data_IF_004531688735
#
_entry.id   IF_004531688735
#
_cell.length_a   1.000
_cell.length_b   1.000
_cell.length_c   1.000
_cell.angle_alpha   90.00
_cell.angle_beta   90.00
_cell.angle_gamma   90.00
#
_symmetry.space_group_name_H-M   'P 1'
#
loop_
_entity.id
_entity.type
_entity.pdbx_description
1 polymer ?
#
# COMPACT_ATOMS: atom_id res chain seq x y z
N UNK A 1 -45.97 -8.77 8.12
CA UNK A 1 -45.27 -7.77 7.37
C UNK A 1 -44.13 -8.49 6.35
N UNK A 2 -44.23 -9.10 4.97
CA UNK A 2 -43.19 -9.72 4.39
C UNK A 2 -41.94 -8.49 3.98
N UNK A 3 -41.09 -8.16 4.54
CA UNK A 3 -39.95 -7.77 4.45
C UNK A 3 -39.87 -8.49 2.50
N UNK A 4 -39.45 -7.17 1.94
CA UNK A 4 -39.21 -8.14 0.28
C UNK A 4 -37.64 -8.50 0.71
N UNK A 5 -36.75 -9.65 -0.29
CA UNK A 5 -35.66 -10.37 0.17
C UNK A 5 -34.47 -9.41 -0.69
N UNK A 6 -35.24 -8.75 -1.42
CA UNK A 6 -34.39 -7.32 -2.33
C UNK A 6 -33.82 -6.03 -0.98
N UNK A 7 -34.81 -5.94 0.02
CA UNK A 7 -34.21 -5.08 1.09
C UNK A 7 -33.17 -5.74 2.01
N UNK A 8 -33.46 -6.89 2.18
CA UNK A 8 -32.69 -7.86 3.40
C UNK A 8 -31.19 -8.07 2.52
N UNK A 9 -31.34 -8.09 0.95
CA UNK A 9 -30.07 -8.35 0.10
C UNK A 9 -29.29 -6.54 -0.13
N UNK A 10 -30.06 -5.85 0.25
CA UNK A 10 -29.79 -4.16 0.19
C UNK A 10 -28.81 -3.77 1.36
N UNK A 11 -29.54 -4.76 3.14
CA UNK A 11 -28.62 -4.38 3.51
C UNK A 11 -27.39 -5.10 4.36
N UNK A 12 -27.62 -6.15 3.47
CA UNK A 12 -26.32 -6.73 3.10
C UNK A 12 -25.35 -7.01 2.38
N UNK A 13 -25.73 -6.03 1.03
CA UNK A 13 -25.24 -5.64 0.07
C UNK A 13 -23.80 -4.63 -0.24
N UNK A 14 -23.71 -3.96 1.31
CA UNK A 14 -22.61 -3.23 1.19
C UNK A 14 -21.16 -4.20 1.22
N UNK A 15 -21.14 -4.77 0.10
CA UNK A 15 -19.68 -5.68 0.07
C UNK A 15 -18.50 -4.78 0.67
N UNK A 16 -17.81 -5.13 1.17
CA UNK A 16 -16.34 -4.39 1.96
C UNK A 16 -15.85 -4.12 0.52
N UNK A 17 -15.55 -2.34 0.32
CA UNK A 17 -14.64 -1.81 -0.31
C UNK A 17 -13.13 -2.69 -0.90
N UNK A 18 -12.97 -2.34 -2.06
CA UNK A 18 -11.37 -2.74 -2.21
C UNK A 18 -10.46 -1.42 -2.18
N UNK A 19 -10.72 -0.18 -1.81
CA UNK A 19 -9.73 0.73 -1.45
C UNK A 19 -9.72 1.64 -3.12
N UNK A 20 -10.73 0.94 -3.96
CA UNK A 20 -10.34 1.19 -5.48
C UNK A 20 -11.40 1.69 -5.47
N UNK A 21 -11.91 3.06 -6.38
CA UNK A 21 -13.65 3.44 -6.26
C UNK A 21 -13.97 2.69 -8.18
N UNK A 22 -13.50 2.78 -8.58
CA UNK A 22 -13.11 2.16 -10.22
C UNK A 22 -13.39 0.58 -10.06
N UNK A 23 -12.76 -0.21 -9.37
CA UNK A 23 -12.70 -1.24 -8.91
C UNK A 23 -13.98 -1.57 -8.46
N UNK A 24 -14.04 -1.51 -7.12
CA UNK A 24 -15.84 -1.14 -6.62
C UNK A 24 -16.25 -1.04 -7.20
N UNK A 25 -16.70 -0.18 -8.35
CA UNK A 25 -17.72 -0.03 -9.38
C UNK A 25 -18.00 -1.04 -10.68
N UNK A 26 -16.87 -1.55 -10.88
CA UNK A 26 -16.82 -2.66 -11.65
C UNK A 26 -17.27 -4.29 -10.74
N UNK A 27 -16.52 -4.57 -9.93
CA UNK A 27 -17.14 -5.53 -8.80
C UNK A 27 -18.23 -5.61 -7.78
N UNK A 28 -19.05 -4.32 -7.45
CA UNK A 28 -19.89 -3.97 -6.43
C UNK A 28 -19.60 -4.74 -5.39
N UNK A 29 -18.00 -4.35 -5.17
CA UNK A 29 -17.78 -4.59 -3.82
C UNK A 29 -16.60 -6.34 -3.46
N UNK A 30 -16.51 -6.35 -2.40
CA UNK A 30 -15.72 -7.86 -1.86
C UNK A 30 -17.21 -8.41 -0.94
N UNK A 31 -18.01 -9.57 -1.67
CA UNK A 31 -18.83 -10.37 -0.82
C UNK A 31 -18.70 -11.44 -0.25
N UNK A 32 -18.97 -11.07 1.54
CA UNK A 32 -19.18 -12.47 2.26
C UNK A 32 -19.48 -13.56 1.53
N UNK A 33 -18.75 -14.44 2.04
CA UNK A 33 -18.60 -16.42 1.66
C UNK A 33 -18.04 -16.36 0.21
N UNK A 34 -18.03 -14.58 -0.60
CA UNK A 34 -17.41 -15.14 -1.74
C UNK A 34 -16.16 -15.36 -1.96
N UNK A 35 -15.41 -16.10 -2.99
CA UNK A 35 -14.14 -15.91 -3.20
C UNK A 35 -14.08 -15.24 -4.75
N UNK A 36 -13.35 -14.12 -3.96
CA UNK A 36 -12.62 -12.51 -5.15
C UNK A 36 -11.44 -12.78 -5.90
N UNK A 37 -10.72 -13.28 -6.83
CA UNK A 37 -9.79 -13.54 -7.34
C UNK A 37 -9.38 -12.65 -8.10
N UNK A 38 -8.17 -11.96 -7.63
CA UNK A 38 -7.69 -10.86 -8.77
C UNK A 38 -6.06 -11.27 -9.10
N UNK A 39 -6.07 -11.26 -11.05
CA UNK A 39 -4.73 -12.06 -11.63
C UNK A 39 -3.83 -11.21 -11.92
N UNK A 40 -2.92 -11.09 -12.52
CA UNK A 40 -2.30 -10.49 -13.38
C UNK A 40 -0.96 -10.16 -12.60
N UNK A 41 -0.41 -8.77 -12.81
CA UNK A 41 1.00 -8.19 -12.53
C UNK A 41 0.90 -7.99 -10.96
N UNK A 42 1.98 -8.39 -10.36
CA UNK A 42 2.35 -7.94 -9.04
C UNK A 42 2.13 -6.62 -8.66
N UNK A 43 2.69 -6.11 -9.50
CA UNK A 43 3.09 -4.57 -9.95
C UNK A 43 1.35 -3.90 -9.31
N UNK A 44 0.40 -4.53 -9.43
CA UNK A 44 -1.26 -4.08 -9.13
C UNK A 44 -2.06 -4.97 -8.71
N UNK A 45 -1.66 -6.36 -8.62
CA UNK A 45 -2.38 -6.69 -7.79
C UNK A 45 -1.74 -6.56 -6.07
N UNK A 46 -0.76 -6.76 -5.96
CA UNK A 46 -0.30 -6.40 -4.53
C UNK A 46 -0.99 -5.11 -3.68
N UNK A 47 -0.50 -3.89 -4.81
CA UNK A 47 -1.14 -3.25 -3.81
C UNK A 47 -2.56 -2.78 -3.92
N UNK A 48 -3.63 -3.11 -4.70
CA UNK A 48 -4.98 -3.75 -4.09
C UNK A 48 -5.15 -4.41 -3.32
N UNK A 49 -4.55 -4.99 -3.16
CA UNK A 49 -4.72 -6.58 -1.95
C UNK A 49 -4.32 -5.59 -0.47
N UNK A 50 -3.59 -4.69 -0.41
CA UNK A 50 -3.32 -3.50 0.60
C UNK A 50 -4.49 -3.08 0.87
N UNK A 51 -4.68 -2.02 0.05
CA UNK A 51 -6.14 -1.16 -0.35
C UNK A 51 -7.26 -1.92 0.50
N UNK A 52 -7.49 -3.05 -0.51
CA UNK A 52 -8.83 -4.10 0.53
C UNK A 52 -8.15 -4.24 1.94
N UNK A 53 -7.27 -4.75 2.43
CA UNK A 53 -7.13 -4.79 3.78
C UNK A 53 -6.87 -3.89 4.63
N UNK A 54 -6.64 -2.70 4.19
CA UNK A 54 -6.88 -0.51 5.13
C UNK A 54 -8.60 -0.93 5.54
N UNK A 55 -9.25 -1.04 3.75
CA UNK A 55 -10.96 -1.34 4.02
C UNK A 55 -11.23 -1.77 5.02
N UNK A 56 -10.64 -3.30 5.09
CA UNK A 56 -11.19 -3.91 6.11
C UNK A 56 -10.81 -3.97 7.66
N UNK A 57 -9.98 -3.27 7.77
CA UNK A 57 -9.60 -2.26 9.21
C UNK A 57 -10.45 -1.92 10.20
N UNK A 58 -10.89 -0.85 9.01
CA UNK A 58 -12.44 -0.38 9.84
C UNK A 58 -13.39 -1.09 10.29
N UNK A 59 -13.72 -2.78 9.60
CA UNK A 59 -14.88 -3.18 10.04
C UNK A 59 -14.72 -4.36 11.40
N UNK A 60 -12.89 -4.53 11.56
CA UNK A 60 -12.47 -5.31 12.16
C UNK A 60 -11.31 -5.83 11.49
N UNK A 61 -10.78 -7.49 12.26
CA UNK A 61 -9.32 -7.43 11.79
C UNK A 61 -9.48 -8.09 10.97
N UNK A 62 -8.04 -8.47 10.41
CA UNK A 62 -7.49 -8.49 8.99
C UNK A 62 -6.76 -10.11 9.06
N UNK A 63 -7.43 -10.89 8.39
CA UNK A 63 -6.74 -12.67 8.14
C UNK A 63 -5.63 -12.53 6.83
N UNK A 64 -4.41 -12.35 7.34
CA UNK A 64 -3.81 -12.24 5.55
C UNK A 64 -2.68 -13.70 5.41
N UNK A 65 -2.79 -14.18 4.87
CA UNK A 65 -1.75 -15.26 4.72
C UNK A 65 -1.09 -14.87 3.25
N UNK A 66 0.15 -14.78 3.09
CA UNK A 66 1.48 -14.57 2.23
C UNK A 66 2.31 -15.48 1.84
N UNK A 67 2.19 -15.95 0.49
CA UNK A 67 2.94 -16.53 0.22
C UNK A 67 3.98 -16.56 -0.74
N UNK A 68 5.36 -16.39 0.12
CA UNK A 68 6.22 -16.18 -0.40
C UNK A 68 7.33 -17.14 -0.67
N UNK A 69 8.58 -16.95 -1.50
CA UNK A 69 9.62 -17.61 -1.35
C UNK A 69 10.73 -17.37 -0.34
N UNK A 70 11.23 -18.85 -0.20
CA UNK A 70 11.99 -18.51 1.34
C UNK A 70 13.35 -17.23 1.16
N UNK A 71 13.70 -17.46 0.02
CA UNK A 71 14.80 -16.89 -0.36
C UNK A 71 14.81 -15.51 -1.24
N UNK A 72 13.58 -14.92 -1.45
CA UNK A 72 13.34 -13.57 -2.11
C UNK A 72 13.00 -12.53 -1.42
N UNK A 73 11.75 -12.56 -0.99
CA UNK A 73 11.13 -11.66 -0.10
C UNK A 73 10.66 -12.31 1.24
N UNK A 74 11.41 -11.75 2.76
CA UNK A 74 11.31 -12.61 3.73
C UNK A 74 10.56 -11.69 4.45
N UNK A 75 9.37 -10.59 3.56
CA UNK A 75 8.28 -9.83 4.51
C UNK A 75 7.14 -10.37 4.61
N UNK A 76 7.02 -10.91 6.34
CA UNK A 76 5.79 -11.26 6.58
C UNK A 76 4.27 -10.81 5.61
N UNK A 77 4.60 -9.33 5.88
CA UNK A 77 3.44 -8.40 5.31
C UNK A 77 4.62 -6.71 4.97
N UNK A 78 4.36 -6.63 3.80
CA UNK A 78 4.93 -5.35 2.91
C UNK A 78 4.88 -3.80 3.56
N UNK A 79 5.49 -3.50 4.60
CA UNK A 79 5.04 -1.99 5.17
C UNK A 79 5.22 -1.36 4.82
N UNK A 80 5.80 -0.95 3.90
CA UNK A 80 6.09 -0.04 2.56
C UNK A 80 4.84 0.20 1.95
N UNK A 81 4.26 -0.79 1.66
CA UNK A 81 2.73 -0.54 1.24
C UNK A 81 1.74 -0.29 1.88
N UNK A 82 1.36 -1.40 2.76
CA UNK A 82 0.55 -0.96 3.67
C UNK A 82 0.40 0.49 3.92
N UNK A 83 1.47 1.44 4.57
CA UNK A 83 1.61 2.65 5.31
C UNK A 83 0.85 3.45 4.47
N UNK A 84 1.63 3.43 3.03
CA UNK A 84 1.20 4.13 1.82
C UNK A 84 -0.33 3.81 1.62
N UNK A 85 -0.81 2.79 1.69
CA UNK A 85 -2.06 3.02 1.49
C UNK A 85 -3.04 2.94 2.90
N UNK A 86 -2.39 3.02 3.88
CA UNK A 86 -3.12 3.46 4.82
C UNK A 86 -3.06 5.02 5.44
N UNK A 87 -1.63 5.81 5.14
CA UNK A 87 -1.78 6.85 4.86
C UNK A 87 -3.31 7.76 3.94
N UNK A 88 -2.70 6.87 2.65
CA UNK A 88 -4.29 7.27 1.81
C UNK A 88 -5.47 7.01 2.13
N UNK A 89 -5.76 6.44 3.23
CA UNK A 89 -7.28 6.29 3.36
C UNK A 89 -7.55 6.97 4.91
N UNK A 90 -6.54 7.96 5.50
CA UNK A 90 -6.15 8.58 6.28
C UNK A 90 -6.56 7.64 8.01
N UNK A 91 -5.99 6.53 7.26
CA UNK A 91 -5.59 5.80 8.68
C UNK A 91 -4.06 5.46 9.46
N UNK A 92 -4.11 5.31 10.42
CA UNK A 92 -2.67 5.09 10.92
C UNK A 92 -2.22 3.85 10.83
N UNK A 93 -1.10 3.99 10.26
CA UNK A 93 -0.27 2.51 10.18
C UNK A 93 -0.15 1.48 11.02
N UNK A 94 0.38 2.06 12.24
CA UNK A 94 0.32 0.99 12.86
C UNK A 94 -0.74 0.30 13.38
N UNK A 95 -2.20 1.15 13.46
CA UNK A 95 -3.16 0.53 13.94
C UNK A 95 -3.62 -0.36 12.85
N UNK A 96 -3.87 0.09 11.63
CA UNK A 96 -3.90 -1.13 10.35
C UNK A 96 -2.92 -2.19 10.89
N UNK A 97 -1.90 -2.14 10.80
CA UNK A 97 -0.58 -3.30 11.31
C UNK A 97 -1.34 -4.10 12.43
N UNK A 98 -1.72 -3.17 13.65
CA UNK A 98 -2.22 -4.13 14.48
C UNK A 98 -3.50 -5.42 14.46
N UNK A 99 -4.08 -4.38 13.58
CA UNK A 99 -5.35 -5.82 12.90
C UNK A 99 -5.03 -6.95 12.18
N UNK A 100 -4.20 -6.93 11.66
CA UNK A 100 -3.49 -7.56 10.58
C UNK A 100 -3.13 -9.20 11.80
N UNK A 101 -3.81 -10.43 11.69
CA UNK A 101 -3.26 -11.64 11.91
C UNK A 101 -2.75 -11.98 10.41
N UNK A 102 -0.86 -12.14 10.86
CA UNK A 102 -0.35 -13.13 9.08
C UNK A 102 -0.08 -14.34 9.44
N UNK A 103 -0.15 -15.02 8.08
CA UNK A 103 0.79 -16.20 8.48
C UNK A 103 1.55 -16.49 7.06
N UNK A 104 2.48 -17.27 7.06
CA UNK A 104 3.40 -17.20 5.32
C UNK A 104 3.43 -18.39 5.36
N UNK A 105 3.65 -18.67 4.17
CA UNK A 105 3.78 -20.23 3.66
C UNK A 105 4.87 -19.98 2.77
N UNK A 106 5.94 -20.89 2.55
CA UNK A 106 7.31 -21.00 1.78
C UNK A 106 7.08 -22.21 0.41
N UNK A 107 5.69 -22.85 0.45
CA UNK A 107 5.75 -24.27 -0.33
C UNK A 107 4.52 -24.42 -0.31
N UNK A 108 4.28 -25.41 -1.14
CA UNK A 108 2.52 -25.82 -1.97
C UNK A 108 2.21 -26.96 -0.03
N UNK A 109 3.43 -27.47 0.20
CA UNK A 109 3.15 -28.20 1.97
C UNK A 109 2.25 -27.09 2.81
N UNK A 110 3.27 -26.08 2.77
CA UNK A 110 3.04 -25.26 3.96
C UNK A 110 1.92 -24.32 4.06
N UNK A 111 1.56 -24.64 2.79
CA UNK A 111 0.40 -23.67 2.33
C UNK A 111 -0.41 -23.95 2.69
N UNK A 112 -1.28 -25.24 2.39
CA UNK A 112 -2.20 -25.75 3.36
C UNK A 112 -2.31 -26.20 4.77
N UNK A 113 -0.85 -25.80 5.46
CA UNK A 113 -0.63 -25.81 6.98
C UNK A 113 -0.60 -24.61 7.27
N UNK A 114 -0.21 -23.23 6.31
CA UNK A 114 -0.68 -21.96 7.05
C UNK A 114 -2.00 -21.79 6.75
N UNK A 115 -2.87 -22.35 5.80
CA UNK A 115 -4.23 -22.04 5.60
C UNK A 115 -4.88 -22.45 6.85
N UNK A 116 -4.61 -23.57 7.33
CA UNK A 116 -5.33 -24.04 8.33
C UNK A 116 -5.19 -23.61 9.73
N UNK A 117 -3.60 -22.73 10.15
CA UNK A 117 -3.88 -22.11 11.14
C UNK A 117 -4.44 -20.67 11.18
N UNK A 118 -4.47 -20.02 9.64
CA UNK A 118 -5.26 -18.42 9.85
C UNK A 118 -6.59 -19.07 9.77
N UNK A 119 -7.48 -20.10 9.04
CA UNK A 119 -8.57 -20.20 9.26
C UNK A 119 -9.03 -20.79 11.03
N UNK A 120 -8.26 -21.50 11.75
CA UNK A 120 -8.71 -21.27 13.22
C UNK A 120 -8.54 -19.82 13.86
N UNK A 121 -7.78 -18.80 13.56
CA UNK A 121 -7.78 -17.58 13.49
C UNK A 121 -8.89 -17.19 13.80
N UNK A 122 -9.38 -17.20 12.42
CA UNK A 122 -10.29 -16.60 11.84
C UNK A 122 -11.91 -17.01 12.82
N UNK A 123 -11.93 -18.35 12.71
CA UNK A 123 -12.82 -18.86 13.86
C UNK A 123 -13.02 -18.40 15.12
N UNK A 124 -11.57 -18.31 16.01
CA UNK A 124 -11.82 -17.82 17.28
C UNK A 124 -11.89 -16.35 16.82
N UNK A 125 -11.40 -15.09 16.36
CA UNK A 125 -11.66 -13.93 16.62
C UNK A 125 -12.52 -13.05 15.31
N UNK A 126 -12.94 -14.02 14.55
CA UNK A 126 -13.34 -13.15 13.07
C UNK A 126 -12.59 -12.84 12.36
N UNK A 127 -13.38 -12.29 11.04
CA UNK A 127 -12.60 -11.52 10.20
C UNK A 127 -13.42 -10.75 9.83
N UNK A 128 -13.02 -9.73 9.55
CA UNK A 128 -13.70 -8.42 8.05
C UNK A 128 -12.90 -8.48 6.40
N UNK A 129 -12.08 -9.60 6.78
CA UNK A 129 -11.43 -9.86 5.38
C UNK A 129 -10.34 -11.02 5.12
N UNK A 130 -10.77 -11.86 4.54
CA UNK A 130 -9.81 -13.00 4.79
C UNK A 130 -8.49 -12.45 3.36
N UNK A 131 -7.37 -12.04 3.21
CA UNK A 131 -6.74 -11.57 2.20
C UNK A 131 -5.93 -13.38 1.95
N UNK A 132 -5.29 -13.04 0.95
CA UNK A 132 -4.37 -14.64 0.44
C UNK A 132 -3.30 -13.91 -1.15
N UNK A 133 -2.35 -12.94 -0.29
CA UNK A 133 -1.76 -12.82 -1.33
C UNK A 133 -0.40 -13.67 -2.33
N UNK A 134 -0.57 -13.72 -3.54
CA UNK A 134 0.30 -14.71 -4.45
C UNK A 134 -0.01 -16.30 -4.36
N UNK A 135 -1.75 -16.34 -4.46
CA UNK A 135 -2.21 -17.75 -3.71
C UNK A 135 -1.27 -18.92 -5.06
N UNK A 136 -1.00 -18.47 -6.10
CA UNK A 136 -0.34 -19.27 -6.94
C UNK A 136 0.88 -19.18 -6.94
N UNK A 137 1.74 -18.42 -6.28
CA UNK A 137 3.29 -19.07 -5.94
C UNK A 137 3.63 -20.43 -6.26
N UNK A 138 2.79 -21.23 -5.79
CA UNK A 138 3.78 -22.47 -5.64
C UNK A 138 2.68 -23.57 -6.43
N UNK A 139 2.29 -22.92 -7.62
CA UNK A 139 1.66 -23.51 -8.60
C UNK A 139 2.12 -24.11 -10.30
N UNK A 140 3.59 -24.89 -10.08
CA UNK A 140 3.64 -25.12 -11.32
C UNK A 140 2.48 -25.35 -12.83
N UNK A 141 1.86 -26.14 -11.66
CA UNK A 141 1.12 -26.77 -13.34
C UNK A 141 0.84 -28.51 -12.87
N UNK A 142 1.12 -28.68 -11.91
CA UNK A 142 1.55 -30.25 -11.44
C UNK A 142 -0.21 -30.98 -10.67
N UNK A 143 -0.59 -31.82 -10.40
CA UNK A 143 -1.75 -32.33 -9.79
C UNK A 143 -1.45 -32.10 -8.19
N UNK A 144 0.00 -32.00 -7.29
CA UNK A 144 0.04 -31.97 -6.05
C UNK A 144 -0.11 -30.66 -5.91
N UNK A 145 0.47 -30.00 -6.64
CA UNK A 145 0.40 -28.48 -6.21
C UNK A 145 -0.94 -27.93 -6.88
N UNK A 146 -1.58 -28.03 -7.13
CA UNK A 146 -3.02 -27.88 -7.71
C UNK A 146 -3.71 -28.50 -6.53
N UNK A 147 -3.82 -29.38 -6.51
CA UNK A 147 -4.33 -29.86 -5.06
C UNK A 147 -4.24 -29.28 -3.32
N UNK A 148 -2.69 -28.90 -3.42
CA UNK A 148 -2.48 -27.95 -2.06
C UNK A 148 -3.06 -26.81 -2.52
N UNK A 149 -2.90 -25.91 -3.21
CA UNK A 149 -3.47 -24.60 -3.24
C UNK A 149 -5.24 -24.73 -3.21
N UNK A 150 -5.85 -25.55 -3.71
CA UNK A 150 -7.29 -26.27 -3.87
C UNK A 150 -7.66 -26.12 -2.52
N UNK A 151 -6.73 -27.28 -1.84
CA UNK A 151 -7.41 -26.94 -0.01
C UNK A 151 -7.19 -26.33 0.69
N UNK A 152 -5.72 -25.72 0.23
CA UNK A 152 -5.55 -24.15 0.85
C UNK A 152 -6.76 -23.10 0.85
N UNK A 153 -7.14 -23.09 -0.47
CA UNK A 153 -8.67 -22.09 -0.66
C UNK A 153 -10.18 -22.18 -0.03
N UNK A 154 -10.10 -23.67 -0.31
CA UNK A 154 -11.53 -24.29 0.71
C UNK A 154 -11.13 -24.22 1.66
N UNK A 155 -10.29 -24.34 2.65
CA UNK A 155 -10.37 -23.98 4.31
C UNK A 155 -10.42 -22.86 4.22
N UNK A 156 -9.58 -21.64 3.47
CA UNK A 156 -9.98 -19.93 4.26
C UNK A 156 -11.28 -20.18 3.63
N UNK A 157 -11.73 -20.62 2.42
CA UNK A 157 -13.48 -20.33 2.24
C UNK A 157 -14.21 -20.81 3.55
N UNK A 158 -14.02 -21.78 3.53
CA UNK A 158 -15.54 -22.38 4.50
C UNK A 158 -14.92 -21.25 6.04
N UNK A 159 -14.12 -21.03 6.63
CA UNK A 159 -13.77 -20.41 8.17
C UNK A 159 -14.08 -19.04 7.67
N UNK A 160 -14.06 -19.13 6.19
CA UNK A 160 -14.77 -17.17 5.92
C UNK A 160 -16.06 -16.92 5.82
N UNK A 161 -16.45 -17.66 5.49
CA UNK A 161 -18.17 -18.25 5.00
C UNK A 161 -18.65 -18.63 6.58
N UNK A 162 -18.26 -18.86 7.49
CA UNK A 162 -18.41 -19.16 8.65
C UNK A 162 -18.79 -17.61 9.72
N UNK A 163 -17.21 -16.93 8.94
CA UNK A 163 -17.17 -15.84 9.67
C UNK A 163 -18.11 -14.46 8.99
N UNK A 164 -18.38 -14.99 8.23
CA UNK A 164 -18.99 -13.82 6.96
C UNK A 164 -18.40 -12.88 6.44
N UNK A 165 -17.24 -13.54 6.16
CA UNK A 165 -16.02 -12.44 5.69
C UNK A 165 -15.91 -12.67 4.17
N UNK A 166 -15.38 -11.81 3.32
CA UNK A 166 -15.21 -12.06 2.12
C UNK A 166 -13.79 -12.70 1.93
N UNK A 167 -13.24 -13.46 1.21
CA UNK A 167 -11.91 -13.94 0.92
C UNK A 167 -11.71 -13.02 -1.00
N UNK A 168 -10.33 -12.60 -0.50
CA UNK A 168 -9.50 -11.84 -1.83
C UNK A 168 -8.41 -12.82 -1.97
N UNK A 169 -8.78 -13.13 -3.07
CA UNK A 169 -6.88 -13.78 -3.18
C UNK A 169 -6.21 -13.53 -4.52
N UNK A 170 -4.96 -12.95 -4.21
CA UNK A 170 -4.02 -12.20 -5.85
C UNK A 170 -3.39 -13.61 -6.44
N UNK A 171 -2.86 -13.27 -7.57
CA UNK A 171 -2.65 -14.49 -8.41
C UNK A 171 -1.85 -14.06 -9.50
N UNK A 172 -0.50 -14.57 -9.80
CA UNK A 172 0.00 -14.50 -10.84
C UNK A 172 -0.68 -14.84 -12.10
N UNK A 173 -0.43 -14.24 -13.44
CA UNK A 173 -1.17 -15.03 -14.66
C UNK A 173 -0.13 -15.35 -15.51
N UNK A 174 -0.36 -16.24 -16.53
CA UNK A 174 0.78 -16.92 -17.62
C UNK A 174 0.34 -15.65 -18.96
N UNK A 175 1.68 -15.29 -19.49
CA UNK A 175 1.37 -14.03 -20.60
C UNK A 175 1.16 -12.87 -19.63
N UNK A 176 1.01 -11.45 -20.67
CA UNK A 176 1.13 -10.46 -20.15
C UNK A 176 -0.21 -9.77 -20.76
N UNK A 177 -0.82 -8.15 -20.28
CA UNK A 177 -1.54 -7.49 -20.93
C UNK A 177 -2.91 -7.97 -21.05
N UNK A 178 -4.01 -7.66 -21.83
CA UNK A 178 -5.26 -7.94 -21.95
C UNK A 178 -5.70 -9.64 -22.22
N UNK A 179 -4.92 -10.30 -22.66
CA UNK A 179 -5.13 -11.73 -22.86
C UNK A 179 -3.91 -12.75 -21.72
N UNK A 180 -3.63 -12.05 -21.18
CA UNK A 180 -3.48 -12.66 -20.08
C UNK A 180 -4.26 -13.72 -18.74
N UNK A 181 -3.75 -15.02 -18.85
CA UNK A 181 -4.48 -16.36 -18.57
C UNK A 181 -4.25 -16.41 -16.40
N UNK A 182 -5.31 -16.57 -15.73
CA UNK A 182 -5.01 -16.73 -14.75
C UNK A 182 -3.91 -18.30 -14.07
N UNK A 183 -2.70 -18.04 -13.92
CA UNK A 183 -2.19 -18.78 -13.49
C UNK A 183 -2.70 -20.00 -12.06
N UNK A 184 -3.79 -20.50 -12.30
CA UNK A 184 -4.60 -21.26 -11.72
C UNK A 184 -5.19 -22.49 -12.02
N UNK A 185 -5.91 -23.40 -10.77
CA UNK A 185 -6.34 -24.89 -11.64
C UNK A 185 -7.76 -24.66 -11.78
N UNK A 186 -7.96 -25.17 -13.30
CA UNK A 186 -9.43 -24.88 -13.41
C UNK A 186 -10.64 -25.34 -12.51
N UNK A 187 -10.75 -26.06 -11.19
CA UNK A 187 -11.62 -25.89 -10.36
C UNK A 187 -11.53 -24.95 -9.43
N UNK A 188 -10.42 -24.15 -9.10
CA UNK A 188 -10.31 -23.06 -8.51
C UNK A 188 -11.36 -21.79 -8.95
N UNK A 189 -10.67 -21.87 -10.93
CA UNK A 189 -10.86 -20.76 -11.52
C UNK A 189 -12.76 -21.12 -11.70
N UNK A 190 -13.35 -21.93 -11.65
CA UNK A 190 -14.98 -22.44 -11.54
C UNK A 190 -15.65 -22.20 -10.22
N UNK A 191 -14.80 -22.38 -9.11
CA UNK A 191 -15.52 -21.83 -7.59
C UNK A 191 -15.04 -20.39 -7.35
N UNK A 192 -14.32 -19.52 -8.04
CA UNK A 192 -14.20 -17.99 -7.87
C UNK A 192 -15.34 -17.78 -7.88
N UNK A 193 -16.13 -16.81 -7.21
CA UNK A 193 -17.25 -16.10 -7.42
C UNK A 193 -16.96 -14.94 -8.29
N UNK A 194 -15.66 -14.10 -8.31
CA UNK A 194 -15.89 -12.98 -8.56
C UNK A 194 -14.25 -13.14 -9.80
N UNK A 195 -13.74 -13.06 -10.73
CA UNK A 195 -12.44 -13.38 -11.60
C UNK A 195 -12.06 -11.60 -11.85
N UNK A 196 -11.08 -11.36 -11.92
CA UNK A 196 -10.73 -10.29 -12.44
C UNK A 196 -9.13 -9.80 -13.29
N UNK A 197 -8.63 -10.14 -14.36
CA UNK A 197 -7.66 -9.49 -14.72
C UNK A 197 -7.24 -8.54 -14.35
N UNK A 198 -6.16 -8.19 -13.97
CA UNK A 198 -5.34 -6.68 -13.57
C UNK A 198 -4.56 -6.55 -14.41
N UNK A 199 -4.12 -5.84 -15.79
CA UNK A 199 -2.87 -5.46 -16.43
C UNK A 199 -2.73 -4.13 -16.83
N UNK A 200 -1.71 -3.87 -17.13
CA UNK A 200 -1.18 -2.46 -17.82
C UNK A 200 -1.69 -2.49 -19.04
N UNK A 201 -2.40 -0.94 -19.27
CA UNK A 201 -2.48 -0.09 -21.07
C UNK A 201 -1.85 0.65 -21.43
N UNK A 202 -0.66 0.70 -21.26
CA UNK A 202 0.00 1.48 -22.16
C UNK A 202 0.75 2.26 -20.40
N UNK A 203 0.35 2.93 -19.83
CA UNK A 203 1.30 3.85 -18.67
C UNK A 203 -0.17 3.47 -17.85
N UNK A 204 -0.66 2.82 -17.69
CA UNK A 204 -2.58 2.85 -16.89
C UNK A 204 -2.49 1.73 -16.63
N UNK A 205 -2.63 1.27 -14.86
CA UNK A 205 -3.02 -0.60 -14.65
C UNK A 205 -5.45 -0.32 -15.59
N UNK A 206 -5.48 -1.17 -15.60
CA UNK A 206 -6.86 -1.43 -16.15
C UNK A 206 -6.77 -2.67 -15.63
N UNK A 207 -8.58 -2.61 -15.34
CA UNK A 207 -9.36 -4.37 -14.79
C UNK A 207 -10.19 -4.58 -15.76
N UNK A 208 -10.36 -5.50 -15.88
CA UNK A 208 -10.86 -6.36 -17.08
C UNK A 208 -11.76 -7.97 -15.76
N UNK A 209 -13.14 -7.17 -15.90
CA UNK A 209 -14.01 -8.66 -15.03
C UNK A 209 -14.01 -9.52 -16.04
N UNK A 210 -14.02 -10.51 -15.62
CA UNK A 210 -13.67 -12.04 -16.52
C UNK A 210 -15.27 -12.83 -16.17
N UNK A 211 -15.25 -12.87 -14.89
CA UNK A 211 -16.07 -13.78 -14.33
C UNK A 211 -16.97 -12.77 -13.17
N UNK A 212 -18.78 -13.03 -12.96
CA UNK A 212 -19.05 -12.38 -12.11
C UNK A 212 -20.39 -12.53 -12.28
N UNK A 213 -21.23 -13.20 -11.10
CA UNK A 213 -22.90 -14.09 -11.14
C UNK A 213 -23.44 -13.13 -11.24
N UNK A 214 -23.36 -11.73 -11.35
CA UNK A 214 -25.05 -11.06 -11.08
C UNK A 214 -24.36 -9.65 -12.61
N UNK A 215 -23.62 -9.32 -12.83
CA UNK A 215 -22.61 -8.29 -13.81
C UNK A 215 -22.34 -8.80 -14.74
N UNK A 216 -23.33 -8.52 -16.11
CA UNK A 216 -22.53 -8.48 -17.33
C UNK A 216 -20.85 -8.62 -17.37
N UNK A 217 -19.93 -9.69 -18.03
CA UNK A 217 -18.81 -9.98 -18.34
C UNK A 217 -18.27 -9.95 -19.95
N UNK A 218 -17.60 -9.89 -20.39
CA UNK A 218 -16.85 -9.08 -19.98
C UNK A 218 -16.90 -7.62 -19.95
N UNK A 219 -16.73 -6.44 -18.98
CA UNK A 219 -16.25 -5.57 -18.65
C UNK A 219 -15.17 -5.31 -18.01
N UNK A 220 -14.79 -3.89 -18.69
CA UNK A 220 -13.32 -3.30 -18.11
C UNK A 220 -13.32 -2.40 -17.58
N UNK A 221 -12.24 -1.42 -16.77
CA UNK A 221 -12.30 -0.15 -16.23
C UNK A 221 -10.49 0.61 -16.09
N UNK A 222 -10.41 1.29 -16.44
CA UNK A 222 -9.49 2.06 -15.81
C UNK A 222 -9.09 2.38 -14.47
N UNK A 223 -7.94 1.90 -13.96
CA UNK A 223 -7.70 2.31 -12.38
C UNK A 223 -6.79 3.28 -12.24
N UNK A 224 -7.78 4.73 -12.54
CA UNK A 224 -7.13 5.99 -12.93
C UNK A 224 -6.37 6.38 -11.05
N UNK A 225 -7.31 5.57 -10.20
CA UNK A 225 -6.67 5.84 -8.62
C UNK A 225 -5.14 4.86 -8.59
N UNK A 226 -4.69 4.28 -9.37
CA UNK A 226 -3.68 3.51 -9.70
C UNK A 226 -2.41 3.71 -10.25
N UNK A 227 -2.85 5.45 -11.09
CA UNK A 227 -1.86 5.97 -11.62
C UNK A 227 -0.60 5.89 -11.37
N UNK A 228 0.04 5.10 -10.08
CA UNK A 228 1.29 5.44 -10.08
C UNK A 228 1.53 3.72 -10.18
N UNK A 229 1.09 2.93 -10.06
CA UNK A 229 0.68 0.95 -10.46
C UNK A 229 1.54 0.89 -11.97
N UNK A 230 0.86 1.53 -12.75
CA UNK A 230 1.32 1.90 -14.42
C UNK A 230 2.39 2.01 -14.74
N UNK A 231 3.48 2.32 -13.78
CA UNK A 231 4.88 2.62 -13.69
C UNK A 231 5.40 0.97 -13.48
N UNK A 232 5.33 0.11 -14.71
CA UNK A 232 5.91 -1.13 -14.59
C UNK A 232 7.49 -1.17 -14.42
N UNK A 233 7.57 -2.24 -13.47
CA UNK A 233 8.82 -2.18 -12.28
C UNK A 233 9.70 -0.32 -11.92
N UNK A 234 10.03 -0.81 -11.14
CA UNK A 234 10.95 0.44 -10.44
C UNK A 234 9.84 1.17 -9.82
N UNK A 235 10.58 1.22 -8.26
CA UNK A 235 10.61 2.09 -7.38
C UNK A 235 10.66 3.54 -8.28
N UNK A 236 10.21 4.07 -8.66
CA UNK A 236 10.85 5.24 -9.59
C UNK A 236 12.08 5.90 -9.10
N UNK A 237 12.84 6.08 -9.97
CA UNK A 237 14.10 6.06 -9.30
C UNK A 237 14.33 7.26 -8.72
N UNK A 238 15.21 7.53 -7.63
CA UNK A 238 14.96 8.23 -6.37
C UNK A 238 14.34 10.24 -6.86
N UNK A 239 15.43 10.25 -7.80
CA UNK A 239 15.67 11.53 -8.68
C UNK A 239 14.66 11.78 -9.40
N UNK A 240 13.57 10.97 -10.03
CA UNK A 240 12.06 11.21 -10.84
C UNK A 240 11.72 11.57 -9.44
N UNK A 241 11.30 10.93 -8.73
CA UNK A 241 10.60 11.04 -7.04
C UNK A 241 10.44 12.07 -6.54
N UNK A 242 12.37 12.67 -6.38
CA UNK A 242 12.57 13.67 -5.80
C UNK A 242 12.25 15.29 -6.83
N UNK A 243 12.32 15.25 -8.29
CA UNK A 243 12.12 15.74 -8.77
C UNK A 243 10.80 15.98 -9.14
N UNK A 244 9.44 15.12 -9.12
CA UNK A 244 7.93 15.47 -8.83
C UNK A 244 7.61 16.14 -7.77
N UNK A 245 8.37 15.55 -6.19
CA UNK A 245 8.18 16.38 -5.16
C UNK A 245 8.73 17.63 -5.15
N UNK A 246 9.59 18.02 -5.68
CA UNK A 246 10.06 19.65 -6.16
C UNK A 246 9.22 20.61 -6.57
N UNK A 247 8.95 19.54 -8.18
CA UNK A 247 7.99 20.57 -8.92
C UNK A 247 6.22 20.90 -8.59
N UNK A 248 6.20 19.97 -7.37
CA UNK A 248 4.92 20.35 -6.91
C UNK A 248 4.85 21.02 -5.79
N UNK A 249 6.23 21.35 -5.05
CA UNK A 249 6.43 22.38 -3.85
C UNK A 249 6.46 23.82 -4.43
N UNK A 250 7.32 23.62 -5.57
CA UNK A 250 7.64 25.01 -6.38
C UNK A 250 6.16 25.47 -6.96
N UNK A 251 5.57 24.76 -7.66
CA UNK A 251 4.17 25.34 -8.87
C UNK A 251 3.00 25.63 -7.48
N UNK A 252 2.79 24.34 -6.41
CA UNK A 252 1.61 24.68 -5.94
C UNK A 252 1.56 24.84 -4.88
N UNK A 253 2.78 24.32 -3.71
CA UNK A 253 2.82 24.91 -2.53
C UNK A 253 2.98 26.91 -2.08
N UNK A 254 4.28 26.70 -2.99
CA UNK A 254 5.15 28.08 -2.79
C UNK A 254 4.33 29.17 -2.73
N UNK A 255 3.43 29.18 -4.17
CA UNK A 255 2.09 30.33 -4.30
C UNK A 255 1.40 30.57 -3.40
N UNK A 256 0.38 29.32 -2.55
CA UNK A 256 0.23 29.51 -1.39
C UNK A 256 0.47 30.06 -0.24
N UNK A 257 1.82 30.24 -0.23
CA UNK A 257 2.55 31.06 1.04
C UNK A 257 2.49 32.56 0.74
N UNK A 258 1.72 32.84 1.97
CA UNK A 258 1.21 34.40 1.83
C UNK A 258 2.49 35.01 2.38
N UNK A 259 3.34 34.98 3.42
CA UNK A 259 4.25 35.43 3.64
C UNK A 259 5.70 35.74 2.45
N UNK A 260 6.09 36.31 1.91
CA UNK A 260 7.74 36.44 1.49
C UNK A 260 8.75 35.76 1.93
N UNK A 261 8.84 36.19 3.56
CA UNK A 261 9.87 35.16 4.56
C UNK A 261 9.67 34.17 4.30
N UNK A 262 8.65 33.51 4.47
CA UNK A 262 8.52 31.97 4.15
C UNK A 262 8.79 31.69 2.63
N UNK A 263 8.20 32.47 1.59
CA UNK A 263 8.66 31.71 0.21
C UNK A 263 10.83 32.08 0.32
N UNK A 264 10.98 32.71 0.29
CA UNK A 264 12.64 32.93 0.45
C UNK A 264 13.10 31.80 1.50
N UNK A 265 12.55 31.57 2.59
CA UNK A 265 13.07 30.92 3.25
C UNK A 265 12.89 28.97 2.87
N UNK A 266 11.44 28.55 1.71
CA UNK A 266 11.44 27.80 0.82
C UNK A 266 12.48 27.66 -0.24
N UNK A 267 12.93 28.67 -1.19
CA UNK A 267 13.62 29.13 -2.24
C UNK A 267 14.90 28.48 -1.74
N UNK A 268 15.73 28.84 -0.36
CA UNK A 268 16.90 28.48 0.11
C UNK A 268 16.72 27.16 0.63
N UNK A 269 15.97 26.21 1.10
CA UNK A 269 15.83 24.96 1.37
C UNK A 269 16.05 24.01 0.04
N UNK A 270 15.25 24.21 -1.02
CA UNK A 270 15.22 24.15 -2.13
C UNK A 270 16.57 24.01 -3.11
N UNK A 271 17.32 25.41 -3.10
CA UNK A 271 18.67 25.38 -3.04
C UNK A 271 19.79 25.09 -2.69
N UNK A 272 19.68 25.21 -1.14
CA UNK A 272 21.21 25.64 -0.55
C UNK A 272 21.02 24.08 0.42
N UNK A 273 19.73 23.45 0.65
CA UNK A 273 19.96 22.22 1.51
C UNK A 273 19.34 20.85 0.13
N UNK A 274 18.56 20.89 -0.32
CA UNK A 274 17.79 19.69 -0.75
C UNK A 274 18.86 19.64 -2.14
N UNK A 275 18.86 20.67 -2.54
CA UNK A 275 19.69 20.50 -3.75
C UNK A 275 21.15 19.81 -3.51
N UNK A 276 21.83 20.32 -2.26
CA UNK A 276 23.11 20.28 -1.70
C UNK A 276 23.46 18.72 -1.49
N UNK A 277 21.84 18.21 -0.48
CA UNK A 277 22.40 17.26 -0.14
C UNK A 277 21.53 15.80 -0.76
N UNK A 278 21.14 16.23 -2.24
CA UNK A 278 20.65 15.29 -3.15
C UNK A 278 21.01 13.36 -2.96
N UNK A 279 22.23 13.65 -3.11
CA UNK A 279 22.65 12.16 -3.10
C UNK A 279 22.35 11.56 -1.51
N UNK A 280 22.67 12.34 -0.35
CA UNK A 280 22.41 11.89 0.66
C UNK A 280 20.98 11.55 0.98
N UNK A 281 19.91 12.60 0.62
CA UNK A 281 18.67 12.24 0.72
C UNK A 281 18.30 10.88 -0.14
N UNK A 282 18.71 10.61 -1.08
CA UNK A 282 18.66 9.36 -2.21
C UNK A 282 19.14 8.02 -1.42
N UNK A 283 20.01 7.94 -0.05
CA UNK A 283 20.88 6.82 0.25
C UNK A 283 19.85 6.32 1.41
N UNK A 284 19.15 7.12 1.96
CA UNK A 284 17.93 6.39 3.06
C UNK A 284 17.32 5.64 2.56
N UNK A 285 17.01 5.47 1.44
CA UNK A 285 16.05 3.88 0.49
C UNK A 285 14.59 3.65 1.34
N UNK A 286 14.56 3.59 2.42
CA UNK A 286 13.16 3.06 3.31
C UNK A 286 12.23 4.33 3.75
N UNK A 287 12.76 5.51 3.59
CA UNK A 287 12.00 6.86 4.31
C UNK A 287 11.52 7.42 2.95
N UNK A 288 9.90 8.36 3.07
CA UNK A 288 9.72 8.97 2.13
C UNK A 288 10.71 9.91 1.61
N UNK A 289 10.67 10.34 0.41
CA UNK A 289 11.60 11.15 -0.53
C UNK A 289 11.02 12.94 0.79
N UNK A 290 9.76 13.29 0.85
CA UNK A 290 9.41 14.29 1.65
C UNK A 290 9.99 14.08 2.98
N UNK A 291 10.33 13.01 3.85
CA UNK A 291 10.67 13.04 5.05
C UNK A 291 12.31 12.86 4.98
N UNK A 292 13.18 12.33 4.23
CA UNK A 292 13.87 12.59 3.84
C UNK A 292 14.86 13.41 3.59
N UNK A 293 13.69 14.50 3.11
CA UNK A 293 14.29 16.22 3.27
C UNK A 293 13.64 16.65 4.28
N UNK A 294 13.04 16.45 4.96
CA UNK A 294 12.64 17.07 6.23
C UNK A 294 13.77 16.66 7.21
N UNK A 295 14.12 16.08 6.87
CA UNK A 295 15.43 15.27 8.25
C UNK A 295 16.63 15.75 7.51
N UNK A 296 16.93 16.28 6.31
CA UNK A 296 18.03 17.01 5.92
C UNK A 296 17.57 18.67 5.92
N UNK A 297 16.79 18.76 6.36
CA UNK A 297 16.62 20.43 6.50
C UNK A 297 16.20 20.63 8.07
N UNK A 298 16.16 19.38 8.68
CA UNK A 298 15.99 19.80 10.31
C UNK A 298 18.05 19.55 10.65
N UNK A 299 18.37 18.85 10.13
CA UNK A 299 19.97 18.66 10.33
C UNK A 299 20.96 20.15 10.04
N UNK A 300 20.65 20.65 9.26
CA UNK A 300 20.84 22.25 8.31
C UNK A 300 20.62 23.22 9.24
N UNK A 301 19.01 23.39 9.66
CA UNK A 301 18.85 24.34 11.05
C UNK A 301 19.60 24.36 11.94
N UNK A 302 19.62 23.22 12.64
CA UNK A 302 20.46 22.67 13.49
C UNK A 302 21.99 23.53 13.69
N UNK A 303 22.31 22.98 12.71
CA UNK A 303 23.84 23.44 12.30
C UNK A 303 24.09 25.13 12.03
N UNK A 304 22.80 25.24 11.25
CA UNK A 304 22.51 26.93 11.36
C UNK A 304 22.81 27.65 12.59
N UNK A 305 21.77 27.19 13.67
CA UNK A 305 21.22 27.34 15.02
C UNK A 305 22.76 27.54 15.80
N UNK A 306 23.69 26.19 15.71
CA UNK A 306 24.65 26.42 16.33
C UNK A 306 26.07 27.35 15.87
N UNK A 307 25.82 27.35 14.70
CA UNK A 307 26.85 28.47 14.08
C UNK A 307 26.36 29.85 14.64
N UNK A 308 25.31 30.33 14.39
CA UNK A 308 24.80 31.74 15.25
C UNK A 308 24.87 31.98 17.08
N UNK A 309 24.80 30.57 17.56
CA UNK A 309 25.14 30.63 18.79
C UNK A 309 26.69 31.19 19.11
N UNK A 310 27.32 30.67 18.32
CA UNK A 310 28.80 30.76 18.01
C UNK A 310 29.21 32.27 18.10
N UNK A 311 28.52 32.99 16.93
CA UNK A 311 28.75 34.12 16.34
C UNK A 311 28.10 35.11 17.78
N UNK A 312 26.87 34.77 18.16
CA UNK A 312 26.36 35.72 18.76
C UNK A 312 26.94 36.10 20.54
N UNK A 313 27.51 34.61 21.00
CA UNK A 313 28.74 34.71 22.04
C UNK A 313 29.97 35.29 21.63
N UNK A 314 30.83 35.82 20.40
CA UNK A 314 31.64 36.06 19.94
C UNK A 314 31.47 38.02 19.77
N UNK A 315 30.60 38.28 19.36
CA UNK A 315 29.49 39.46 19.76
C UNK A 315 29.57 40.05 20.88
N UNK A 316 28.56 39.20 22.02
CA UNK A 316 28.87 39.58 23.53
C UNK A 316 29.86 39.32 23.75
N UNK A 317 31.07 39.11 23.47
CA UNK A 317 32.25 39.16 24.47
C UNK A 317 32.89 40.53 23.99
N UNK A 318 32.72 40.59 22.86
CA UNK A 318 33.57 42.03 22.27
C UNK A 318 32.35 43.08 22.56
N UNK A 319 31.17 42.75 23.13
CA UNK A 319 30.61 44.08 23.39
C UNK A 319 31.29 44.20 25.08
N UNK A 320 31.00 43.08 25.48
CA UNK A 320 31.44 43.22 27.30
C UNK A 320 32.92 44.02 27.09
N UNK A 321 33.69 43.80 25.88
CA UNK A 321 35.24 44.26 26.15
C UNK A 321 35.39 46.05 25.77
N UNK A 322 34.29 46.03 25.11
CA UNK A 322 33.75 47.42 24.36
C UNK A 322 33.16 48.62 25.66
N UNK A 323 32.34 47.86 26.58
CA UNK A 323 32.12 48.07 27.53
C UNK A 323 32.63 48.58 28.95
N UNK A 324 33.97 47.21 29.13
CA UNK A 324 34.90 47.80 30.20
C UNK A 324 35.49 48.70 29.44
N UNK A 325 36.33 48.76 28.20
CA UNK A 325 37.14 49.98 28.07
C UNK A 325 36.43 51.29 27.81
N UNK A 326 35.55 51.29 27.38
CA UNK A 326 34.72 52.55 27.67
C UNK A 326 34.79 52.91 29.28
N UNK A 327 34.19 52.26 30.26
CA UNK A 327 34.29 52.16 31.61
C UNK A 327 36.01 53.13 32.05
N UNK A 328 36.37 52.16 31.80
CA UNK A 328 37.95 52.81 32.04
C UNK A 328 39.17 53.95 31.51
N UNK A 329 38.35 54.10 29.99
CA UNK A 329 38.44 55.38 29.55
C UNK A 329 37.51 56.79 29.91
N UNK A 330 36.79 56.61 31.14
CA UNK A 330 35.96 57.55 31.66
C UNK A 330 36.56 58.41 33.11
N UNK A 331 37.64 57.92 33.38
CA UNK A 331 38.13 58.73 34.56
C UNK A 331 39.46 59.38 34.02
#
# INVERSE_FOLDING_TARGET
MIERASELLRRYDAGLGTGVEELDRLVGGLRPGALHIFYGEPAITSPILYRAMVEAHWRGPVAYMNNTDYYGEKTLVDVETLSAASEAAGAEPLEVLESIYCVAAFNAERQVRAAGRLAEEVRRRGASLVAVHNASAFYPGGKGSAQALSSALSILLEAASEAGAPVLATSLSRGSGASAEPLLPLHVIHRSSVLVLLSFRGSFAAARLVKHPSMPAPRSALLLSLWWAGMGRITPPFRQVYRRVLERIRRVYRPLLRDERHRKALDGLVREVWGAEHAAIGSLGEITVLDSMNLAASIHNKAEIEELKKRLGKLEERLRSLEEKARAGGD
#
